data_IF_953218447256
#
_entry.id   IF_953218447256
#
_cell.length_a   1.000
_cell.length_b   1.000
_cell.length_c   1.000
_cell.angle_alpha   90.00
_cell.angle_beta   90.00
_cell.angle_gamma   90.00
#
_symmetry.space_group_name_H-M   'P 1'
#
loop_
_entity.id
_entity.type
_entity.pdbx_description
1 polymer ?
#
# COMPACT_ATOMS: atom_id res chain seq x y z
N UNK A 1 -11.77 -24.93 7.84
CA UNK A 1 -12.20 -23.71 8.75
C UNK A 1 -13.24 -22.78 7.40
N UNK A 2 -14.11 -22.83 7.03
CA UNK A 2 -14.72 -22.05 5.88
C UNK A 2 -15.53 -21.32 6.34
N UNK A 3 -14.69 -19.99 6.12
CA UNK A 3 -15.62 -18.67 6.95
C UNK A 3 -16.64 -18.15 6.30
N UNK A 4 -17.86 -18.52 7.30
CA UNK A 4 -19.33 -18.27 6.41
C UNK A 4 -19.37 -16.96 6.62
N UNK A 5 -18.98 -16.15 5.72
CA UNK A 5 -19.27 -14.59 5.46
C UNK A 5 -20.65 -14.37 4.64
N UNK A 6 -21.34 -13.46 5.74
CA UNK A 6 -22.90 -13.02 5.19
C UNK A 6 -22.57 -12.23 3.80
N UNK A 7 -22.70 -12.14 2.46
CA UNK A 7 -22.67 -11.45 1.86
C UNK A 7 -23.51 -10.09 1.99
N UNK A 8 -23.19 -9.07 2.25
CA UNK A 8 -23.92 -8.04 2.06
C UNK A 8 -24.07 -6.78 0.87
N UNK A 9 -24.75 -6.56 0.59
CA UNK A 9 -24.79 -5.39 -0.84
C UNK A 9 -25.15 -3.87 -0.08
N UNK A 10 -24.12 -3.03 -0.23
CA UNK A 10 -23.79 -1.62 0.30
C UNK A 10 -24.23 -0.44 -1.22
N UNK A 11 -25.26 0.13 -1.17
CA UNK A 11 -25.49 0.79 -2.25
C UNK A 11 -24.80 2.72 -2.24
N UNK A 12 -24.47 2.90 -2.82
CA UNK A 12 -23.39 4.19 -2.99
C UNK A 12 -24.09 5.00 -3.79
N UNK A 13 -24.25 6.77 -3.44
CA UNK A 13 -24.36 7.56 -4.49
C UNK A 13 -23.06 7.59 -4.84
N UNK A 14 -22.78 7.84 -6.58
CA UNK A 14 -21.76 8.09 -7.00
C UNK A 14 -20.44 9.04 -6.84
N UNK A 15 -20.62 10.42 -6.11
CA UNK A 15 -19.70 10.59 -5.32
C UNK A 15 -19.09 9.84 -3.97
N UNK A 16 -19.59 9.33 -3.64
CA UNK A 16 -19.95 8.82 -2.31
C UNK A 16 -18.86 7.67 -2.21
N UNK A 17 -18.89 6.48 -3.77
CA UNK A 17 -18.80 5.93 -4.23
C UNK A 17 -16.89 5.98 -4.74
N UNK A 18 -16.64 7.17 -5.45
CA UNK A 18 -15.78 7.24 -5.34
C UNK A 18 -14.65 7.79 -4.19
N UNK A 19 -15.18 8.38 -2.70
CA UNK A 19 -14.32 9.17 -2.13
C UNK A 19 -14.06 7.13 -1.25
N UNK A 20 -15.33 6.59 -1.17
CA UNK A 20 -14.89 5.15 -0.38
C UNK A 20 -13.55 4.47 -1.24
N UNK A 21 -13.36 4.34 -2.64
CA UNK A 21 -12.30 3.97 -3.23
C UNK A 21 -11.20 4.47 -2.87
N UNK A 22 -11.28 6.26 -2.79
CA UNK A 22 -9.97 6.96 -2.49
C UNK A 22 -9.45 6.45 -1.42
N UNK A 23 -10.25 6.65 -0.06
CA UNK A 23 -10.05 6.31 1.59
C UNK A 23 -9.23 4.80 1.50
N UNK A 24 -9.81 3.89 0.25
CA UNK A 24 -9.66 2.10 0.72
C UNK A 24 -8.31 1.75 -0.21
N UNK A 25 -7.88 3.28 -1.40
CA UNK A 25 -6.78 2.90 -1.69
C UNK A 25 -5.81 3.73 -0.88
N UNK A 26 -5.95 4.75 -0.33
CA UNK A 26 -5.02 5.39 0.64
C UNK A 26 -4.57 4.93 1.93
N UNK A 27 -5.78 3.89 2.23
CA UNK A 27 -5.75 2.86 3.32
C UNK A 27 -4.53 1.59 3.31
N UNK A 28 -3.95 1.11 1.15
CA UNK A 28 -3.70 -0.49 1.23
C UNK A 28 -4.61 -0.85 1.08
N UNK A 29 -5.86 -0.92 1.24
CA UNK A 29 -6.77 -1.95 1.54
C UNK A 29 -8.02 -1.88 -0.18
N UNK A 30 -8.69 -3.02 -0.45
CA UNK A 30 -9.69 -3.52 -0.91
C UNK A 30 -10.53 -2.57 -0.17
N UNK A 31 -11.62 -2.53 -1.29
CA UNK A 31 -12.86 -1.65 -1.18
C UNK A 31 -13.87 -2.45 0.24
N UNK A 32 -13.55 -3.61 -0.22
CA UNK A 32 -14.47 -4.51 0.65
C UNK A 32 -13.56 -4.72 2.27
N UNK A 33 -12.35 -4.77 2.01
CA UNK A 33 -11.36 -4.76 3.38
C UNK A 33 -11.88 -3.76 4.34
N UNK A 34 -11.65 -2.54 3.50
CA UNK A 34 -11.76 -0.86 3.88
C UNK A 34 -13.09 -1.11 5.06
N UNK A 35 -14.17 -1.51 4.14
CA UNK A 35 -15.84 -1.11 4.78
C UNK A 35 -15.65 -2.07 5.80
N UNK A 36 -15.13 -3.58 5.71
CA UNK A 36 -15.57 -4.49 6.97
C UNK A 36 -14.84 -3.73 8.42
N UNK A 37 -13.23 -3.33 7.88
CA UNK A 37 -12.78 -2.60 8.81
C UNK A 37 -13.17 -1.54 9.65
N UNK A 38 -13.58 -0.27 8.68
CA UNK A 38 -14.50 0.23 9.20
C UNK A 38 -15.99 -0.15 10.18
N UNK A 39 -17.09 -0.70 9.87
CA UNK A 39 -17.96 -1.74 10.17
C UNK A 39 -17.39 -1.99 11.51
N UNK A 40 -16.08 -2.76 11.66
CA UNK A 40 -15.73 -3.54 13.25
C UNK A 40 -15.38 -2.52 13.95
N UNK A 41 -15.01 -1.09 13.42
CA UNK A 41 -14.08 -0.23 14.40
C UNK A 41 -13.04 -0.62 14.78
N UNK A 42 -11.77 -1.10 13.88
CA UNK A 42 -10.54 -1.57 13.43
C UNK A 42 -9.82 -0.32 13.53
N UNK A 43 -8.58 -0.16 13.91
CA UNK A 43 -7.45 0.44 13.89
C UNK A 43 -7.07 -0.09 12.37
N UNK A 44 -7.35 0.84 11.76
CA UNK A 44 -7.26 0.39 10.26
C UNK A 44 -5.46 1.52 10.16
N UNK A 45 -5.15 1.89 10.97
CA UNK A 45 -3.53 3.47 11.25
C UNK A 45 -2.53 2.03 11.31
N UNK A 46 -2.65 0.96 12.29
CA UNK A 46 -1.51 -0.07 12.34
C UNK A 46 -1.80 -0.94 11.23
N UNK A 47 -3.11 -1.27 10.69
CA UNK A 47 -2.59 -1.87 9.64
C UNK A 47 -1.98 -1.40 8.23
N UNK A 48 -2.54 -0.59 7.84
CA UNK A 48 -1.94 0.73 6.60
C UNK A 48 -0.17 0.51 7.25
N UNK A 49 0.25 0.84 8.28
CA UNK A 49 1.47 1.01 8.85
C UNK A 49 2.49 -0.53 8.75
N UNK A 50 1.69 -1.72 8.92
CA UNK A 50 2.22 -2.59 9.01
C UNK A 50 2.29 -3.19 7.27
N UNK A 51 1.11 -2.88 6.55
CA UNK A 51 1.26 -3.01 4.94
C UNK A 51 2.27 -2.36 4.28
N UNK A 52 2.41 -0.90 4.84
CA UNK A 52 2.97 -0.20 4.41
C UNK A 52 4.83 -0.79 4.71
N UNK A 53 5.06 -1.38 5.66
CA UNK A 53 6.81 -1.51 6.51
C UNK A 53 6.96 -2.89 6.10
N UNK A 54 5.77 -3.53 5.05
CA UNK A 54 6.14 -4.79 4.47
C UNK A 54 6.65 -4.54 3.10
N UNK A 55 5.87 -3.63 2.29
CA UNK A 55 6.06 -3.31 0.91
C UNK A 55 7.87 -2.76 1.16
N UNK A 56 7.80 -1.80 2.11
CA UNK A 56 9.36 -0.97 2.29
C UNK A 56 9.57 -2.38 2.41
N UNK A 57 10.04 -3.56 2.95
CA UNK A 57 11.22 -4.32 3.10
C UNK A 57 10.98 -5.18 2.20
N UNK A 58 10.37 -5.52 1.33
CA UNK A 58 10.24 -6.37 0.01
C UNK A 58 10.64 -5.48 -1.28
N UNK A 59 11.05 -4.07 -1.64
CA UNK A 59 11.37 -3.35 -1.73
C UNK A 59 13.23 -3.22 -1.68
N UNK A 60 13.61 -3.31 -0.53
CA UNK A 60 14.70 -2.76 0.40
C UNK A 60 15.50 -4.76 0.08
N UNK A 61 14.95 -5.67 0.09
CA UNK A 61 15.20 -7.37 -0.13
C UNK A 61 15.76 -7.42 -1.73
N UNK A 62 14.94 -6.50 -2.84
CA UNK A 62 14.74 -6.00 -4.05
C UNK A 62 16.47 -5.76 -4.37
N UNK A 63 16.13 -4.23 -4.02
CA UNK A 63 17.14 -3.68 -4.01
C UNK A 63 18.89 -4.05 -3.47
N UNK A 64 18.73 -4.93 -2.72
CA UNK A 64 19.98 -5.78 -1.84
C UNK A 64 20.23 -7.01 -3.11
N UNK A 65 19.21 -7.54 -2.93
CA UNK A 65 19.73 -8.48 -4.21
C UNK A 65 20.08 -7.82 -5.82
N UNK A 66 19.38 -6.78 -6.19
CA UNK A 66 19.96 -6.16 -7.42
C UNK A 66 21.58 -5.61 -7.08
N UNK A 67 21.95 -5.41 -6.31
CA UNK A 67 23.10 -4.87 -5.82
C UNK A 67 24.34 -6.01 -5.67
N UNK A 68 23.42 -6.94 -5.10
CA UNK A 68 24.61 -8.09 -5.22
C UNK A 68 24.90 -8.95 -6.36
N UNK A 69 24.38 -8.54 -7.47
CA UNK A 69 24.56 -8.90 -9.24
C UNK A 69 25.77 -8.53 -9.91
N UNK A 70 26.62 -9.34 -9.90
CA UNK A 70 27.93 -9.16 -9.98
C UNK A 70 28.12 -8.39 -11.66
N UNK A 71 26.87 -8.37 -12.47
CA UNK A 71 27.09 -8.18 -14.06
C UNK A 71 25.19 -7.99 -14.03
N UNK A 72 24.97 -6.72 -14.43
CA UNK A 72 24.22 -5.71 -14.86
C UNK A 72 23.52 -6.04 -16.24
N UNK A 73 22.33 -7.02 -16.45
CA UNK A 73 21.68 -6.39 -17.90
C UNK A 73 21.30 -4.95 -17.68
N UNK A 74 20.98 -4.28 -18.82
CA UNK A 74 20.31 -2.68 -19.05
C UNK A 74 18.79 -3.03 -18.32
N UNK A 75 18.31 -3.99 -18.24
CA UNK A 75 16.97 -4.13 -17.43
C UNK A 75 17.30 -4.38 -15.95
N UNK A 76 18.18 -5.03 -15.27
CA UNK A 76 18.67 -5.14 -13.86
C UNK A 76 18.43 -3.73 -13.52
N UNK A 77 19.69 -2.95 -14.54
CA UNK A 77 19.76 -1.19 -13.73
C UNK A 77 18.40 -0.41 -14.05
N UNK A 78 17.85 -0.69 -15.36
CA UNK A 78 16.45 -0.15 -15.27
C UNK A 78 15.15 -0.67 -13.73
N UNK A 79 15.10 -1.48 -13.43
CA UNK A 79 14.62 -2.20 -12.46
C UNK A 79 15.26 -1.70 -11.09
N UNK A 80 16.90 -1.47 -10.77
CA UNK A 80 17.18 -0.45 -9.41
C UNK A 80 17.00 0.47 -9.75
N UNK A 81 17.13 1.55 -10.66
CA UNK A 81 16.56 2.80 -11.01
C UNK A 81 14.84 3.06 -10.40
N UNK A 82 14.23 1.94 -11.08
CA UNK A 82 12.63 2.49 -10.71
C UNK A 82 12.74 1.74 -9.48
N UNK A 83 12.94 0.94 -8.59
CA UNK A 83 12.66 0.66 -7.21
C UNK A 83 13.31 1.87 -6.11
N UNK A 84 14.89 2.69 -6.74
CA UNK A 84 15.18 3.49 -5.91
C UNK A 84 14.76 5.22 -6.29
N UNK A 85 13.99 5.35 -7.28
CA UNK A 85 12.17 5.82 -7.68
C UNK A 85 11.61 5.83 -6.64
N UNK A 86 11.05 4.72 -6.31
CA UNK A 86 9.81 4.67 -5.39
C UNK A 86 10.33 4.82 -4.36
N UNK A 87 11.60 4.42 -3.74
CA UNK A 87 11.82 4.59 -2.59
C UNK A 87 12.29 5.89 -1.88
N UNK A 88 12.52 6.62 -3.21
CA UNK A 88 12.37 8.36 -2.83
C UNK A 88 10.76 8.93 -2.86
N UNK A 89 10.20 8.35 -3.63
CA UNK A 89 8.73 9.02 -3.86
C UNK A 89 7.96 8.82 -2.45
N UNK A 90 8.42 7.61 -1.82
CA UNK A 90 7.80 6.81 -0.36
C UNK A 90 8.42 7.99 0.37
N UNK A 91 9.43 7.96 0.42
CA UNK A 91 10.18 8.76 1.30
C UNK A 91 9.44 10.62 1.39
N UNK A 92 9.58 10.74 0.10
CA UNK A 92 9.01 12.68 0.14
C UNK A 92 7.54 12.19 0.61
N UNK A 93 6.68 11.75 0.41
CA UNK A 93 5.09 11.86 0.71
C UNK A 93 5.08 11.44 2.24
N UNK A 94 6.12 10.80 2.99
CA UNK A 94 6.15 10.17 4.66
C UNK A 94 5.90 11.73 5.04
N UNK A 95 7.74 12.05 4.84
CA UNK A 95 7.55 13.84 4.99
C UNK A 95 6.91 14.64 5.29
N UNK A 96 6.33 14.81 3.87
CA UNK A 96 5.04 15.74 3.27
C UNK A 96 4.11 15.74 4.42
N UNK A 97 4.10 14.22 4.73
CA UNK A 97 2.44 14.15 5.49
C UNK A 97 2.98 14.38 6.83
N UNK A 98 4.11 14.47 7.59
CA UNK A 98 4.83 14.88 8.83
C UNK A 98 4.70 16.21 8.85
N UNK A 99 5.35 17.23 7.84
CA UNK A 99 5.34 18.43 7.64
C UNK A 99 3.95 19.02 7.58
N UNK A 100 3.08 18.78 7.46
CA UNK A 100 1.76 18.81 7.41
C UNK A 100 1.20 18.67 8.79
N UNK A 101 1.44 18.71 9.87
CA UNK A 101 1.34 18.05 10.80
C UNK A 101 1.60 18.92 12.50
#
# INVERSE_FOLDING_TARGET
MRDGGSRFTVRFRPDDANAVRLMADASLLTVAEFLRGRALAEDMQVRRLAALHAELRKLGGLQKHLVMQRTWSVSDRDQFESVMRAFIVAAKSIQDVLDAR
#
